data_IF_830434344535
#
_entry.id   IF_830434344535
#
_cell.length_a   1.000
_cell.length_b   1.000
_cell.length_c   1.000
_cell.angle_alpha   90.00
_cell.angle_beta   90.00
_cell.angle_gamma   90.00
#
_symmetry.space_group_name_H-M   'P 1'
#
loop_
_entity.id
_entity.type
_entity.pdbx_description
1 polymer ?
#
# COMPACT_ATOMS: atom_id res chain seq x y z
N UNK A 1 -11.16 -44.28 8.47
CA UNK A 1 -12.03 -43.38 6.75
C UNK A 1 -11.00 -42.10 6.31
N UNK A 2 -10.26 -41.99 5.71
CA UNK A 2 -10.06 -40.48 5.01
C UNK A 2 -10.65 -39.73 5.56
N UNK A 3 -10.10 -38.80 6.02
CA UNK A 3 -10.59 -37.72 6.44
C UNK A 3 -11.16 -36.61 4.86
N UNK A 4 -13.22 -36.44 5.03
CA UNK A 4 -13.47 -36.15 4.16
C UNK A 4 -13.16 -34.30 3.24
N UNK A 5 -11.84 -34.63 2.50
CA UNK A 5 -10.98 -33.40 2.14
C UNK A 5 -12.14 -32.41 1.02
N UNK A 6 -12.11 -31.27 1.06
CA UNK A 6 -13.31 -30.97 0.01
C UNK A 6 -12.07 -30.96 -0.93
N UNK A 7 -12.63 -30.70 -2.32
CA UNK A 7 -12.29 -30.60 -3.99
C UNK A 7 -11.51 -29.21 -3.82
N UNK A 8 -10.23 -29.37 -4.61
CA UNK A 8 -9.55 -27.83 -4.85
C UNK A 8 -9.84 -27.88 -6.35
N UNK A 9 -10.40 -26.92 -6.53
CA UNK A 9 -10.37 -26.14 -7.99
C UNK A 9 -8.85 -26.14 -8.41
N UNK A 10 -8.64 -26.93 -9.42
CA UNK A 10 -7.54 -26.43 -10.31
C UNK A 10 -8.23 -25.48 -11.67
N UNK A 11 -6.64 -24.39 -11.57
CA UNK A 11 -7.17 -22.85 -12.33
C UNK A 11 -6.09 -23.16 -13.41
N UNK A 12 -6.30 -23.68 -14.53
CA UNK A 12 -5.23 -23.80 -15.49
C UNK A 12 -4.32 -22.36 -16.23
N UNK A 13 -3.66 -21.77 -15.25
CA UNK A 13 -3.24 -20.20 -15.33
C UNK A 13 -1.60 -20.41 -15.72
N UNK A 14 -1.27 -19.67 -16.60
CA UNK A 14 0.39 -19.31 -16.70
C UNK A 14 1.15 -19.08 -15.66
N UNK A 15 0.55 -18.35 -14.72
CA UNK A 15 1.20 -17.60 -13.32
C UNK A 15 1.68 -19.02 -12.59
N UNK A 16 2.68 -18.87 -12.03
CA UNK A 16 2.98 -20.05 -11.35
C UNK A 16 3.67 -19.25 -9.95
N UNK A 17 3.34 -19.96 -8.88
CA UNK A 17 3.45 -19.68 -7.55
C UNK A 17 5.09 -18.86 -7.48
N UNK A 18 5.11 -17.59 -6.17
CA UNK A 18 6.41 -17.31 -6.11
C UNK A 18 7.06 -18.17 -5.75
N UNK A 19 8.41 -18.48 -6.30
CA UNK A 19 9.33 -19.54 -5.32
C UNK A 19 10.20 -18.82 -4.71
N UNK A 20 10.52 -19.75 -4.00
CA UNK A 20 11.80 -19.72 -2.24
C UNK A 20 12.81 -18.22 -2.98
N UNK A 21 13.44 -18.97 -4.20
CA UNK A 21 14.47 -18.16 -5.03
C UNK A 21 13.99 -16.66 -5.47
N UNK A 22 12.85 -16.39 -5.77
CA UNK A 22 12.55 -15.00 -5.62
C UNK A 22 12.68 -13.94 -3.92
N UNK A 23 12.88 -14.95 -3.40
CA UNK A 23 12.79 -13.86 -2.02
C UNK A 23 14.47 -14.14 -1.81
N UNK A 24 15.37 -14.47 -2.25
CA UNK A 24 16.34 -15.14 -1.93
C UNK A 24 17.31 -14.14 -2.90
N UNK A 25 16.63 -13.79 -4.12
CA UNK A 25 16.93 -12.96 -5.44
C UNK A 25 16.75 -11.22 -4.73
N UNK A 26 16.02 -10.78 -3.77
CA UNK A 26 15.42 -10.11 -3.17
C UNK A 26 16.53 -9.50 -2.33
N UNK A 27 16.54 -10.37 -1.20
CA UNK A 27 17.65 -10.53 0.06
C UNK A 27 19.10 -10.30 -1.03
N UNK A 28 19.60 -10.85 -2.05
CA UNK A 28 20.81 -10.85 -2.81
C UNK A 28 20.81 -9.51 -3.41
N UNK A 29 19.67 -8.79 -3.65
CA UNK A 29 19.97 -7.43 -4.63
C UNK A 29 20.06 -6.19 -3.38
N UNK A 30 19.29 -6.69 -2.31
CA UNK A 30 19.38 -5.56 -1.43
C UNK A 30 20.91 -5.25 -0.37
N UNK A 31 21.43 -6.60 -0.60
CA UNK A 31 22.65 -6.78 0.16
C UNK A 31 23.68 -6.03 -1.17
N UNK A 32 23.69 -6.34 -2.14
CA UNK A 32 24.52 -5.56 -3.31
C UNK A 32 24.07 -4.05 -3.56
N UNK A 33 22.67 -3.75 -3.06
CA UNK A 33 22.33 -2.58 -3.13
C UNK A 33 22.94 -1.51 -1.55
N UNK A 34 22.69 -1.98 -0.23
CA UNK A 34 23.30 -1.93 0.39
C UNK A 34 24.90 -1.29 0.62
N UNK A 35 25.90 -2.20 -0.78
CA UNK A 35 27.30 -1.57 -0.52
C UNK A 35 27.04 -0.28 -1.19
N UNK A 36 26.37 -0.52 -2.46
CA UNK A 36 26.50 0.57 -3.44
C UNK A 36 25.98 2.01 -2.78
N UNK A 37 25.05 2.34 -2.41
CA UNK A 37 24.73 3.22 -2.02
C UNK A 37 25.16 4.08 -0.65
N UNK A 38 25.17 5.02 -0.40
CA UNK A 38 25.47 6.10 0.95
C UNK A 38 24.57 5.77 2.20
N UNK A 39 23.43 5.94 1.82
CA UNK A 39 22.26 5.68 3.17
C UNK A 39 21.35 4.53 2.69
N UNK A 40 20.99 4.00 4.08
CA UNK A 40 19.73 3.80 3.95
C UNK A 40 18.84 3.39 4.88
N UNK A 41 17.27 4.12 4.64
CA UNK A 41 16.30 4.67 4.96
C UNK A 41 15.30 4.08 5.52
N UNK A 42 14.82 3.51 6.34
CA UNK A 42 13.55 2.64 6.79
C UNK A 42 12.55 3.89 6.84
N UNK A 43 11.33 4.00 5.55
CA UNK A 43 9.97 4.78 5.64
C UNK A 43 9.05 3.65 5.76
N UNK A 44 7.79 4.55 6.89
CA UNK A 44 6.71 4.09 6.40
C UNK A 44 5.90 4.63 5.84
N UNK A 45 4.99 3.68 5.24
CA UNK A 45 3.84 4.79 4.18
C UNK A 45 2.92 4.08 4.66
N UNK A 46 1.80 4.87 4.01
CA UNK A 46 0.46 4.85 4.32
C UNK A 46 -0.40 5.18 2.79
N UNK A 47 -1.55 4.23 2.37
CA UNK A 47 -2.40 4.21 1.67
C UNK A 47 -1.49 4.02 -0.04
N UNK A 48 -0.31 3.22 -0.02
CA UNK A 48 0.34 3.18 -0.91
C UNK A 48 -0.25 2.17 -1.98
N UNK A 49 -0.54 2.80 -3.49
CA UNK A 49 -0.94 2.30 -4.38
C UNK A 49 0.05 2.20 -5.23
N UNK A 50 -0.34 1.10 -6.49
CA UNK A 50 0.92 1.10 -7.56
C UNK A 50 1.85 1.87 -8.28
N UNK A 51 0.77 2.63 -8.86
CA UNK A 51 0.86 4.18 -9.52
C UNK A 51 2.09 4.61 -8.83
N UNK A 52 1.47 5.64 -7.56
CA UNK A 52 2.17 6.42 -6.97
C UNK A 52 3.84 5.87 -6.79
N UNK A 53 3.80 4.39 -6.24
CA UNK A 53 4.79 3.63 -6.30
C UNK A 53 5.61 3.62 -7.69
N UNK A 54 5.48 3.44 -8.41
CA UNK A 54 6.05 3.43 -9.97
C UNK A 54 6.50 4.85 -9.96
N UNK A 55 6.14 5.66 -9.86
CA UNK A 55 6.03 7.17 -10.45
C UNK A 55 7.57 8.02 -9.25
N UNK A 56 7.29 7.41 -8.21
CA UNK A 56 8.11 7.51 -6.95
C UNK A 56 9.67 6.80 -7.52
N UNK A 57 9.46 5.27 -7.44
CA UNK A 57 10.61 4.87 -8.24
C UNK A 57 11.03 5.53 -9.53
N UNK A 58 10.51 5.93 -10.34
CA UNK A 58 11.16 6.62 -11.47
C UNK A 58 11.64 7.75 -11.69
N UNK A 59 11.31 8.49 -10.35
CA UNK A 59 11.79 9.52 -9.93
C UNK A 59 13.18 9.48 -9.35
N UNK A 60 13.40 8.40 -8.73
CA UNK A 60 14.52 8.42 -7.83
C UNK A 60 15.39 7.37 -8.91
N UNK A 61 15.29 6.68 -9.98
CA UNK A 61 15.40 5.67 -10.75
C UNK A 61 17.54 5.93 -10.78
N UNK A 62 18.34 6.91 -10.26
CA UNK A 62 19.16 7.18 -10.97
C UNK A 62 20.32 6.73 -9.54
N UNK A 63 19.92 7.88 -8.69
CA UNK A 63 20.23 8.13 -6.92
C UNK A 63 19.60 6.94 -6.36
N UNK A 64 18.86 6.24 -6.21
CA UNK A 64 18.28 5.82 -5.26
C UNK A 64 17.60 4.12 -5.56
N UNK A 65 17.38 3.35 -4.69
CA UNK A 65 16.60 2.10 -5.06
C UNK A 65 15.92 1.93 -3.86
N UNK A 66 14.35 1.45 -4.15
CA UNK A 66 13.34 1.29 -3.03
C UNK A 66 12.82 -0.09 -3.11
N UNK A 67 12.90 -0.68 -1.66
CA UNK A 67 12.03 -1.64 -1.23
C UNK A 67 11.33 -1.82 -1.05
N UNK A 68 9.96 -2.66 -1.17
CA UNK A 68 8.87 -3.07 -0.68
C UNK A 68 8.63 -4.49 -1.35
N UNK A 69 8.78 -4.88 0.21
CA UNK A 69 8.20 -6.76 -0.06
C UNK A 69 8.28 -7.47 1.19
N UNK A 70 8.18 -8.55 1.83
CA UNK A 70 7.83 -8.91 3.26
C UNK A 70 9.13 -8.10 4.32
N UNK A 71 8.83 -7.64 5.22
CA UNK A 71 8.97 -7.20 6.16
C UNK A 71 10.31 -8.31 6.81
N UNK A 72 9.92 -9.40 7.29
CA UNK A 72 11.06 -10.58 7.33
C UNK A 72 12.01 -10.85 6.62
N UNK A 73 11.63 -11.14 5.45
CA UNK A 73 13.03 -11.20 4.44
C UNK A 73 14.03 -10.35 4.21
N UNK A 74 13.56 -9.05 4.12
CA UNK A 74 13.81 -7.56 4.28
C UNK A 74 15.04 -7.46 5.29
N UNK A 75 14.43 -7.74 6.86
CA UNK A 75 15.57 -8.18 7.92
C UNK A 75 16.26 -9.49 7.59
N UNK A 76 16.15 -9.78 6.83
CA UNK A 76 17.02 -11.31 6.52
C UNK A 76 17.67 -10.64 6.38
N UNK A 77 17.86 -10.05 4.98
CA UNK A 77 18.46 -9.19 4.14
C UNK A 77 19.71 -7.77 4.76
N UNK A 78 19.25 -7.22 5.94
CA UNK A 78 20.13 -6.65 6.90
C UNK A 78 21.18 -7.14 7.59
N UNK A 79 20.09 -8.23 8.21
CA UNK A 79 20.68 -9.04 9.52
C UNK A 79 19.70 -8.69 10.62
N UNK A 80 19.91 -10.03 11.61
CA UNK A 80 19.03 -9.52 12.59
C UNK A 80 19.61 -9.28 13.91
N UNK A 81 20.93 -10.01 13.84
CA UNK A 81 21.78 -9.36 15.13
C UNK A 81 22.82 -8.58 14.34
N UNK A 82 24.09 -8.50 14.76
CA UNK A 82 25.58 -8.04 14.33
C UNK A 82 25.96 -8.79 13.69
N UNK A 83 26.52 -10.19 13.93
CA UNK A 83 26.85 -11.12 13.69
C UNK A 83 26.58 -11.84 11.97
N UNK A 84 25.25 -11.06 11.86
CA UNK A 84 24.58 -11.45 10.42
C UNK A 84 24.45 -10.12 9.63
N UNK A 85 24.47 -8.99 10.47
CA UNK A 85 24.97 -7.70 9.42
C UNK A 85 25.40 -7.67 8.48
N UNK A 86 24.58 -7.36 7.15
CA UNK A 86 25.55 -7.29 5.88
C UNK A 86 26.57 -5.70 5.66
N UNK A 87 25.93 -5.18 6.31
CA UNK A 87 27.08 -3.81 6.73
C UNK A 87 27.13 -3.37 7.60
N UNK A 88 27.99 -2.96 8.28
CA UNK A 88 28.53 -2.25 9.79
C UNK A 88 27.11 -1.38 9.86
N UNK A 89 26.49 -2.00 10.99
CA UNK A 89 25.29 -1.85 11.99
C UNK A 89 24.14 -1.68 11.17
N UNK A 90 23.99 -2.85 9.81
CA UNK A 90 22.43 -2.48 9.02
C UNK A 90 21.58 -3.34 10.23
N UNK A 91 21.91 -4.07 11.02
CA UNK A 91 21.16 -4.84 11.92
C UNK A 91 19.57 -3.92 12.93
N UNK A 92 20.73 -3.03 13.37
CA UNK A 92 20.05 -1.38 13.46
C UNK A 92 18.45 -0.81 12.86
N UNK A 93 18.46 -1.29 11.58
CA UNK A 93 17.16 -1.12 10.85
C UNK A 93 16.24 -2.02 10.94
N UNK A 94 16.48 -3.69 11.05
CA UNK A 94 15.57 -4.36 11.31
C UNK A 94 14.53 -3.92 12.01
N UNK A 95 14.71 -3.93 13.52
CA UNK A 95 13.54 -3.71 14.28
C UNK A 95 12.35 -2.67 13.67
N UNK A 96 13.00 -1.76 12.88
CA UNK A 96 11.84 -0.78 12.35
C UNK A 96 11.26 -0.90 11.01
N UNK A 97 11.12 -2.32 10.28
CA UNK A 97 10.62 -2.93 9.57
C UNK A 97 9.23 -3.64 10.18
N UNK A 98 8.35 -2.95 10.34
CA UNK A 98 7.12 -3.61 10.74
C UNK A 98 5.91 -2.87 10.17
N UNK A 99 4.95 -3.44 10.19
CA UNK A 99 4.13 -2.65 9.37
C UNK A 99 3.86 -2.06 7.95
N UNK A 100 3.52 -1.32 7.40
CA UNK A 100 3.45 -0.96 5.98
C UNK A 100 4.44 0.16 5.82
N UNK A 101 5.66 -0.80 6.03
CA UNK A 101 7.10 0.03 6.34
C UNK A 101 8.19 -0.85 4.44
N UNK A 102 8.73 0.13 4.22
CA UNK A 102 9.69 -0.15 2.81
C UNK A 102 11.15 0.48 3.44
N UNK A 103 12.32 -0.28 2.31
CA UNK A 103 13.83 0.69 2.61
C UNK A 103 13.77 1.68 1.11
N UNK A 104 14.54 2.33 1.52
CA UNK A 104 14.97 3.53 0.17
C UNK A 104 16.64 2.92 0.62
N UNK A 105 17.47 2.55 -0.15
CA UNK A 105 18.67 2.81 -0.47
C UNK A 105 19.03 3.89 -1.22
N UNK A 106 19.96 4.92 -1.13
CA UNK A 106 20.08 5.98 -1.67
C UNK A 106 21.63 6.91 -1.15
N UNK A 107 21.79 7.47 -2.21
CA UNK A 107 22.94 8.64 -2.65
C UNK A 107 22.33 10.44 -1.97
N UNK A 108 20.88 10.53 -1.54
CA UNK A 108 20.32 12.05 -2.00
C UNK A 108 20.24 12.27 -0.07
N UNK A 109 20.53 13.39 0.11
CA UNK A 109 20.75 13.77 2.05
C UNK A 109 19.74 13.46 2.53
N UNK A 110 19.51 13.55 3.68
CA UNK A 110 18.54 13.03 4.39
C UNK A 110 17.62 14.34 4.52
N UNK A 111 17.67 15.62 4.13
CA UNK A 111 17.04 17.06 3.99
C UNK A 111 16.29 16.95 2.68
N UNK A 112 16.94 16.68 1.82
CA UNK A 112 16.11 16.43 0.16
C UNK A 112 15.10 14.97 0.46
N UNK A 113 15.16 14.25 1.17
CA UNK A 113 14.22 13.25 1.40
C UNK A 113 13.00 13.78 2.19
N UNK A 114 13.27 14.60 3.11
CA UNK A 114 12.35 15.15 3.85
C UNK A 114 11.76 15.90 3.30
N UNK A 115 12.27 16.58 2.57
CA UNK A 115 11.38 17.83 1.58
C UNK A 115 10.42 17.40 0.25
N UNK A 116 11.30 16.04 0.18
CA UNK A 116 10.18 15.26 -1.09
C UNK A 116 8.97 14.49 0.12
N UNK A 117 9.16 13.95 1.09
CA UNK A 117 8.44 13.62 1.59
C UNK A 117 7.43 14.48 2.07
N UNK A 118 7.55 15.48 2.62
CA UNK A 118 6.43 16.84 2.80
C UNK A 118 5.80 17.61 1.56
N UNK A 119 6.37 17.42 0.50
CA UNK A 119 5.83 17.51 -0.51
C UNK A 119 4.90 16.74 -1.69
N UNK A 120 5.29 15.76 -1.05
CA UNK A 120 4.90 14.71 -2.24
C UNK A 120 3.59 14.01 -1.74
N UNK A 121 2.20 14.80 -1.97
CA UNK A 121 1.18 14.33 -1.03
C UNK A 121 0.11 14.06 -2.12
N UNK A 122 -0.51 12.69 -2.21
CA UNK A 122 -1.01 12.04 -3.38
C UNK A 122 -2.19 11.87 -2.99
N UNK A 123 -3.82 12.71 -3.35
CA UNK A 123 -5.31 12.20 -3.42
C UNK A 123 -5.24 10.58 -3.52
N UNK A 124 -5.67 9.57 -2.72
CA UNK A 124 -5.47 8.19 -2.66
C UNK A 124 -6.95 7.87 -1.92
N UNK A 125 -7.46 6.54 -2.44
CA UNK A 125 -8.96 5.93 -2.14
C UNK A 125 -8.97 5.48 -0.43
N UNK A 126 -9.50 5.97 0.02
CA UNK A 126 -9.95 5.85 1.69
C UNK A 126 -9.57 4.18 2.08
N UNK A 127 -9.51 3.71 3.32
CA UNK A 127 -9.46 2.16 3.51
C UNK A 127 -9.98 1.93 4.50
N UNK A 128 -10.56 0.40 4.59
CA UNK A 128 -11.55 0.54 6.22
C UNK A 128 -10.67 0.77 6.91
N UNK A 129 -11.61 1.43 7.96
CA UNK A 129 -10.49 2.07 9.21
C UNK A 129 -10.15 3.35 9.08
N UNK A 130 -10.11 4.35 7.85
CA UNK A 130 -9.59 5.47 7.98
C UNK A 130 -11.14 6.49 8.57
N UNK A 131 -10.65 7.67 9.07
CA UNK A 131 -11.17 8.18 9.49
C UNK A 131 -11.88 9.56 9.01
N UNK A 132 -13.19 9.65 8.31
CA UNK A 132 -13.31 10.67 7.21
C UNK A 132 -13.37 11.89 8.07
N UNK A 133 -12.85 13.05 7.25
CA UNK A 133 -12.64 14.52 7.29
C UNK A 133 -13.98 15.02 6.75
N UNK A 134 -14.83 14.14 5.93
CA UNK A 134 -15.99 15.01 5.68
C UNK A 134 -17.38 14.23 5.35
N UNK A 135 -18.13 14.27 5.47
CA UNK A 135 -19.65 13.91 5.34
C UNK A 135 -19.87 13.52 4.00
N UNK A 136 -20.14 12.37 3.05
CA UNK A 136 -20.37 12.10 1.80
C UNK A 136 -21.49 11.07 1.99
N UNK A 137 -22.34 12.07 1.41
CA UNK A 137 -23.69 11.09 0.64
C UNK A 137 -24.51 10.73 -0.44
N UNK A 138 -24.82 10.16 -0.50
CA UNK A 138 -25.12 9.55 -1.77
C UNK A 138 -26.94 9.75 -1.82
N UNK A 139 -27.54 10.99 -3.16
CA UNK A 139 -28.71 11.54 -3.03
C UNK A 139 -29.55 10.33 -3.84
N UNK A 140 -30.99 10.05 -3.48
CA UNK A 140 -31.52 9.08 -4.01
C UNK A 140 -32.28 9.74 -5.93
N UNK A 141 -32.31 8.32 -6.41
CA UNK A 141 -32.78 8.78 -7.86
C UNK A 141 -31.19 8.06 -9.04
N UNK A 142 -31.68 8.12 -9.65
CA UNK A 142 -30.82 8.01 -11.12
C UNK A 142 -29.59 8.37 -11.24
N UNK A 143 -29.63 10.36 -10.96
CA UNK A 143 -28.40 10.85 -11.27
C UNK A 143 -27.18 10.14 -10.73
N UNK A 144 -27.06 9.59 -9.47
CA UNK A 144 -25.83 9.17 -8.66
C UNK A 144 -25.36 8.11 -9.38
N UNK A 145 -26.33 7.20 -9.53
CA UNK A 145 -25.54 6.00 -10.46
C UNK A 145 -25.52 5.57 -11.79
N UNK A 146 -25.96 6.85 -12.63
CA UNK A 146 -25.89 6.99 -14.29
C UNK A 146 -25.15 6.14 -14.72
N UNK A 147 -23.89 6.61 -14.46
CA UNK A 147 -22.37 6.11 -15.19
C UNK A 147 -22.25 5.44 -14.88
N UNK A 148 -23.15 4.00 -14.24
CA UNK A 148 -22.77 2.29 -13.66
C UNK A 148 -23.37 1.64 -14.99
N UNK A 149 -22.69 0.59 -15.98
CA UNK A 149 -23.11 -0.50 -16.05
C UNK A 149 -24.44 -0.94 -15.39
N UNK A 150 -26.11 -1.37 -16.00
CA UNK A 150 -26.52 -2.12 -14.83
C UNK A 150 -26.68 -3.52 -14.50
N UNK A 151 -25.24 -4.61 -14.96
CA UNK A 151 -24.90 -5.62 -14.61
C UNK A 151 -24.11 -5.70 -13.39
N UNK A 152 -23.24 -3.97 -12.93
CA UNK A 152 -23.22 -3.59 -11.22
C UNK A 152 -24.38 -3.87 -10.16
N UNK A 153 -25.19 -3.40 -10.74
CA UNK A 153 -26.37 -3.51 -9.76
C UNK A 153 -26.46 -4.48 -8.53
N UNK A 154 -26.40 -5.69 -8.93
CA UNK A 154 -26.36 -6.78 -7.70
C UNK A 154 -24.98 -6.60 -6.52
N UNK A 155 -23.93 -6.29 -7.39
CA UNK A 155 -22.72 -5.67 -6.84
C UNK A 155 -23.01 -4.71 -5.70
N UNK A 156 -23.61 -3.32 -6.37
CA UNK A 156 -24.15 -2.28 -5.16
C UNK A 156 -24.99 -2.77 -4.15
N UNK A 157 -25.82 -3.51 -4.56
CA UNK A 157 -26.47 -4.12 -3.72
C UNK A 157 -26.03 -5.17 -2.18
N UNK A 158 -25.36 -5.35 -2.68
CA UNK A 158 -24.06 -6.07 -1.64
C UNK A 158 -23.51 -5.42 -1.11
N UNK A 159 -22.83 -4.18 -1.11
CA UNK A 159 -22.26 -3.03 -0.84
C UNK A 159 -23.00 -2.14 0.00
N UNK A 160 -24.55 -2.63 0.08
CA UNK A 160 -25.39 -1.83 0.90
C UNK A 160 -26.16 -0.49 0.70
N UNK A 161 -26.31 -0.76 -0.69
CA UNK A 161 -26.89 0.27 -1.48
C UNK A 161 -28.42 -0.42 -1.86
N UNK A 162 -29.75 -0.12 -1.27
CA UNK A 162 -30.94 0.19 -1.91
C UNK A 162 -31.51 0.29 -3.38
N UNK A 163 -30.76 -0.54 -3.78
CA UNK A 163 -30.91 -0.07 -5.63
C UNK A 163 -31.57 -0.96 -6.43
N UNK A 164 -32.76 -0.80 -7.16
CA UNK A 164 -33.80 -1.19 -8.25
C UNK A 164 -33.38 -0.98 -9.79
N UNK A 165 -33.51 -1.50 -10.73
CA UNK A 165 -33.39 -1.61 -12.44
C UNK A 165 -34.72 -1.08 -12.46
N UNK A 166 -35.13 0.05 -12.73
CA UNK A 166 -36.16 0.38 -13.82
C UNK A 166 -35.55 1.26 -15.34
N UNK A 167 -36.18 0.61 -15.97
CA UNK A 167 -35.77 0.95 -17.56
C UNK A 167 -34.06 0.69 -17.99
N UNK A 168 -33.82 -0.30 -17.40
CA UNK A 168 -32.54 -0.58 -17.48
C UNK A 168 -31.32 0.31 -16.68
N UNK A 169 -32.00 1.08 -15.96
CA UNK A 169 -31.10 2.54 -15.39
C UNK A 169 -30.84 1.89 -13.88
N UNK A 170 -30.23 1.98 -13.11
CA UNK A 170 -30.21 2.15 -11.94
C UNK A 170 -30.69 2.93 -10.95
N UNK A 171 -31.55 2.77 -10.24
CA UNK A 171 -32.18 3.44 -9.74
C UNK A 171 -32.11 3.38 -7.79
N UNK A 172 -31.15 4.65 -7.13
CA UNK A 172 -31.22 4.31 -5.27
C UNK A 172 -32.30 4.54 -4.96
N UNK A 173 -33.27 4.07 -4.25
CA UNK A 173 -34.37 4.60 -4.14
C UNK A 173 -34.60 5.03 -2.86
N UNK A 174 -32.95 5.19 -1.13
CA UNK A 174 -32.89 5.88 -0.36
C UNK A 174 -31.60 6.37 -0.45
N UNK A 175 -31.46 7.71 0.02
CA UNK A 175 -30.38 8.56 0.37
C UNK A 175 -29.14 7.22 1.10
N UNK A 176 -27.94 7.89 0.89
CA UNK A 176 -27.17 6.84 1.41
C UNK A 176 -25.91 7.38 1.75
N UNK A 177 -25.21 7.27 3.14
CA UNK A 177 -24.39 7.78 3.73
C UNK A 177 -23.05 6.93 3.44
N UNK A 178 -21.92 7.48 2.48
CA UNK A 178 -20.88 6.42 2.72
C UNK A 178 -19.86 6.58 3.27
N UNK A 179 -19.52 7.81 4.09
CA UNK A 179 -19.22 8.36 4.58
C UNK A 179 -19.33 9.63 6.11
N UNK A 180 -19.59 9.09 7.21
CA UNK A 180 -19.59 10.03 8.02
C UNK A 180 -18.04 10.89 8.45
N UNK A 181 -18.33 12.12 8.50
CA UNK A 181 -17.31 12.69 9.35
C UNK A 181 -17.04 12.09 11.28
N UNK A 182 -15.32 12.15 10.99
CA UNK A 182 -15.44 11.98 12.66
C UNK A 182 -15.39 10.16 12.62
N UNK A 183 -16.01 9.05 11.34
CA UNK A 183 -16.10 7.99 11.67
C UNK A 183 -15.33 6.94 10.57
N UNK A 184 -15.06 5.85 11.28
CA UNK A 184 -14.17 4.79 10.56
C UNK A 184 -15.05 4.04 9.61
N UNK A 185 -14.59 3.99 8.57
CA UNK A 185 -15.12 3.76 7.24
C UNK A 185 -15.06 2.10 7.30
N UNK A 186 -16.08 1.69 6.63
CA UNK A 186 -16.15 -0.09 6.65
C UNK A 186 -15.68 -1.04 5.22
N UNK A 187 -15.37 -2.04 5.39
CA UNK A 187 -14.99 -2.28 3.76
C UNK A 187 -15.63 -2.02 2.80
N UNK A 188 -17.22 -2.14 2.73
CA UNK A 188 -17.98 -1.94 2.08
C UNK A 188 -18.27 -0.46 1.43
N UNK A 189 -17.56 0.31 2.46
CA UNK A 189 -17.91 2.07 2.00
C UNK A 189 -16.62 2.55 1.04
N UNK A 190 -15.54 1.90 1.91
CA UNK A 190 -14.10 2.14 1.31
C UNK A 190 -14.41 1.64 -0.34
N UNK A 191 -14.57 0.54 -0.42
CA UNK A 191 -15.29 -0.10 -2.26
C UNK A 191 -16.05 1.08 -2.61
N UNK A 192 -17.04 1.41 -2.34
CA UNK A 192 -18.23 2.73 -2.76
C UNK A 192 -17.79 3.57 -3.01
N UNK A 193 -16.86 4.13 -2.41
CA UNK A 193 -15.85 5.42 -2.32
C UNK A 193 -14.86 5.44 -3.82
N UNK A 194 -14.19 4.02 -3.88
CA UNK A 194 -13.80 3.99 -4.93
C UNK A 194 -14.40 3.79 -6.15
N UNK A 195 -15.88 2.74 -6.42
CA UNK A 195 -16.56 3.09 -7.34
C UNK A 195 -17.05 4.75 -7.68
N UNK A 196 -16.81 5.46 -6.76
CA UNK A 196 -17.23 6.78 -6.95
C UNK A 196 -16.72 7.53 -7.48
N UNK A 197 -15.21 7.31 -7.47
CA UNK A 197 -13.88 7.72 -7.49
C UNK A 197 -13.55 9.03 -6.55
N UNK A 198 -13.99 8.40 -5.32
CA UNK A 198 -13.91 9.69 -4.07
C UNK A 198 -12.52 9.17 -3.37
N UNK A 199 -11.45 9.78 -3.26
CA UNK A 199 -10.41 10.03 -2.88
C UNK A 199 -10.63 11.27 -1.40
N UNK A 200 -10.29 9.87 -0.57
CA UNK A 200 -10.36 10.97 1.13
C UNK A 200 -9.29 10.44 1.85
N UNK A 201 -8.20 9.93 1.44
CA UNK A 201 -7.08 9.62 1.78
C UNK A 201 -6.20 9.97 1.00
N UNK A 202 -5.00 10.17 1.55
CA UNK A 202 -3.62 11.25 1.37
C UNK A 202 -2.44 9.51 1.58
N UNK A 203 -1.56 9.84 0.28
CA UNK A 203 -0.36 9.01 0.21
C UNK A 203 0.37 9.55 1.18
N UNK A 204 0.77 9.12 2.39
CA UNK A 204 2.03 9.80 3.39
C UNK A 204 3.02 8.92 3.57
N UNK A 205 4.24 9.09 3.41
CA UNK A 205 5.36 8.70 3.55
C UNK A 205 6.30 9.66 4.67
N UNK A 206 6.77 8.80 5.54
CA UNK A 206 7.49 9.06 6.47
C UNK A 206 8.88 8.31 7.23
N UNK A 207 9.92 8.92 6.82
CA UNK A 207 10.93 8.41 7.06
C UNK A 207 11.41 7.85 8.55
N UNK A 208 11.85 7.20 9.40
CA UNK A 208 11.63 6.48 10.28
C UNK A 208 12.87 6.82 11.07
N UNK A 209 13.91 5.82 10.23
CA UNK A 209 15.36 5.97 10.77
C UNK A 209 16.15 5.92 9.31
N UNK A 210 17.83 6.61 9.76
CA UNK A 210 18.66 6.74 8.63
C UNK A 210 19.97 5.91 9.36
N UNK A 211 20.72 5.03 8.30
CA UNK A 211 21.86 4.35 8.95
C UNK A 211 22.76 4.58 7.30
N UNK A 212 23.98 5.85 7.95
CA UNK A 212 24.97 6.01 6.83
C UNK A 212 25.82 5.25 6.23
N UNK A 213 26.75 4.82 5.91
CA UNK A 213 27.94 3.96 4.93
C UNK A 213 28.68 4.01 6.47
N UNK A 214 29.17 4.84 7.25
CA UNK A 214 30.45 4.71 8.04
C UNK A 214 29.72 4.09 9.72
N UNK A 215 28.56 3.62 9.67
CA UNK A 215 28.00 3.04 10.11
C UNK A 215 26.87 3.72 11.62
N UNK A 216 26.91 4.96 11.38
CA UNK A 216 26.36 6.25 11.81
C UNK A 216 25.00 5.59 11.65
N UNK A 217 23.71 5.32 12.51
CA UNK A 217 22.09 5.47 12.77
C UNK A 217 21.54 6.57 13.48
N UNK A 218 20.77 7.08 13.14
CA UNK A 218 20.17 7.72 14.01
C UNK A 218 18.71 7.32 13.51
N UNK A 219 17.91 7.88 14.56
CA UNK A 219 16.64 7.70 14.98
C UNK A 219 16.06 8.64 14.22
N UNK A 220 14.98 9.07 13.54
CA UNK A 220 14.26 10.34 13.18
C UNK A 220 13.05 10.58 14.15
#
# INVERSE_FOLDING_TARGET
MPITKRKKTQVLTKTKKKTPEKKELLVKKLKQSLKKYQRAIVFQYKNLSTNPLKEIQQAWKADSKLFIGKNKVMQVGLGKNEEQSATKNSYLLSPFLKGETGLLLTNKTLQEIQEYCDTYKIPEFARAGHISDQTIVLKEGIDTLKNFAHSIEPYLRKLGLNTQLINQQIVLNEKFIIAQEGKPLTVEQSKLLRLMNQKLAYLEIVPLCVLEKNGTFKKL
#
